data_IF_647832859295
#
_entry.id   IF_647832859295
#
_cell.length_a   1.000
_cell.length_b   1.000
_cell.length_c   1.000
_cell.angle_alpha   90.00
_cell.angle_beta   90.00
_cell.angle_gamma   90.00
#
_symmetry.space_group_name_H-M   'P 1'
#
loop_
_entity.id
_entity.type
_entity.pdbx_description
1 polymer ?
#
# COMPACT_ATOMS: atom_id res chain seq x y z
N UNK A 1 -20.21 9.98 69.14
CA UNK A 1 -19.65 9.80 67.88
C UNK A 1 -20.39 9.01 66.77
N UNK A 2 -20.72 9.37 66.07
CA UNK A 2 -21.36 8.82 64.94
C UNK A 2 -20.30 8.85 64.03
N UNK A 3 -20.12 7.61 64.09
CA UNK A 3 -19.30 6.66 62.65
C UNK A 3 -20.43 6.78 61.48
N UNK A 4 -19.81 7.87 60.53
CA UNK A 4 -20.39 7.87 58.80
C UNK A 4 -19.69 6.10 58.30
N UNK A 5 -20.53 5.93 57.93
CA UNK A 5 -20.11 4.43 56.78
C UNK A 5 -20.37 4.98 55.24
N UNK A 6 -18.65 5.43 54.68
CA UNK A 6 -19.20 5.92 53.35
C UNK A 6 -18.76 5.10 52.67
N UNK A 7 -20.11 4.46 51.46
CA UNK A 7 -19.92 3.74 50.73
C UNK A 7 -18.83 4.11 49.30
N UNK A 8 -18.03 3.26 48.93
CA UNK A 8 -17.55 3.90 47.55
C UNK A 8 -18.35 3.03 46.31
N UNK A 9 -19.18 3.51 45.68
CA UNK A 9 -19.54 3.56 44.53
C UNK A 9 -18.29 3.21 42.99
N UNK A 10 -17.69 2.18 43.08
CA UNK A 10 -17.31 1.80 41.97
C UNK A 10 -17.86 1.66 40.47
N UNK A 11 -17.79 2.92 40.29
CA UNK A 11 -18.65 2.48 38.50
C UNK A 11 -17.44 1.69 37.54
N UNK A 12 -17.77 0.33 37.52
CA UNK A 12 -17.35 -0.21 36.46
C UNK A 12 -18.09 0.19 34.87
N UNK A 13 -17.39 0.82 34.31
CA UNK A 13 -17.59 1.16 32.59
C UNK A 13 -17.03 -0.26 31.84
N UNK A 14 -17.98 -0.97 32.12
CA UNK A 14 -18.06 -2.04 30.63
C UNK A 14 -18.17 -1.70 29.65
N UNK A 15 -17.05 -1.41 28.74
CA UNK A 15 -16.96 -1.14 27.31
C UNK A 15 -17.27 -1.88 26.92
N UNK A 16 -18.61 -1.80 26.12
CA UNK A 16 -19.11 -2.53 25.02
C UNK A 16 -17.85 -2.44 24.33
N UNK A 17 -17.11 -4.00 24.01
CA UNK A 17 -16.64 -4.10 22.65
C UNK A 17 -17.25 -3.51 21.28
N UNK A 18 -17.81 -2.61 20.44
CA UNK A 18 -17.74 -2.23 19.42
C UNK A 18 -16.82 -3.36 18.80
N UNK A 19 -16.88 -4.25 17.94
CA UNK A 19 -16.28 -5.30 17.41
C UNK A 19 -15.49 -4.45 16.32
N UNK A 20 -14.65 -3.81 16.54
CA UNK A 20 -13.38 -3.01 15.83
C UNK A 20 -13.52 -3.72 14.17
N UNK A 21 -14.40 -2.85 13.29
CA UNK A 21 -13.67 -3.44 11.94
C UNK A 21 -12.73 -3.86 11.83
N UNK A 22 -11.99 -4.73 11.96
CA UNK A 22 -10.54 -4.17 11.25
C UNK A 22 -10.27 -5.32 9.86
N UNK A 23 -11.26 -5.27 9.16
CA UNK A 23 -11.28 -5.56 8.27
C UNK A 23 -11.92 -3.85 6.98
N UNK A 24 -11.21 -3.45 6.38
CA UNK A 24 -11.54 -2.48 5.28
C UNK A 24 -10.76 -2.45 4.14
N UNK A 25 -11.96 -1.80 3.51
CA UNK A 25 -12.24 -2.57 1.85
C UNK A 25 -12.30 -1.48 0.89
N UNK A 26 -11.56 -0.98 0.26
CA UNK A 26 -11.11 0.42 -1.03
C UNK A 26 -10.83 -0.04 -2.11
N UNK A 27 -10.40 1.11 -2.64
CA UNK A 27 -9.97 1.68 -4.45
C UNK A 27 -9.14 2.38 -4.50
N UNK A 28 -8.59 2.17 -5.94
CA UNK A 28 -7.70 3.22 -6.23
C UNK A 28 -8.46 3.99 -7.31
N UNK A 29 -8.64 5.70 -6.65
CA UNK A 29 -8.53 6.48 -8.26
C UNK A 29 -7.16 7.37 -9.04
N UNK A 30 -7.99 7.47 -9.89
CA UNK A 30 -6.94 8.83 -10.44
C UNK A 30 -7.40 10.37 -10.51
N UNK A 31 -6.80 11.02 -10.36
CA UNK A 31 -7.21 12.61 -10.23
C UNK A 31 -8.38 13.28 -11.24
N UNK A 32 -7.97 12.62 -12.59
CA UNK A 32 -8.85 13.07 -13.57
C UNK A 32 -10.08 12.51 -13.36
N UNK A 33 -10.00 11.05 -12.11
CA UNK A 33 -11.69 10.09 -11.69
C UNK A 33 -13.03 11.16 -10.98
N UNK A 34 -12.17 11.93 -10.60
CA UNK A 34 -12.97 12.87 -9.55
C UNK A 34 -14.23 13.46 -10.38
N UNK A 35 -15.39 13.43 -9.68
CA UNK A 35 -16.57 14.03 -10.24
C UNK A 35 -16.52 13.43 -11.71
N UNK A 36 -16.49 12.06 -11.61
CA UNK A 36 -17.02 11.24 -12.63
C UNK A 36 -17.74 10.36 -12.04
N UNK A 37 -18.78 9.78 -12.98
CA UNK A 37 -19.67 8.18 -12.80
C UNK A 37 -18.46 7.07 -12.06
N UNK A 38 -17.07 6.99 -12.42
CA UNK A 38 -16.31 6.20 -11.61
C UNK A 38 -15.86 6.69 -9.86
N UNK A 39 -16.27 7.70 -9.43
CA UNK A 39 -16.56 8.53 -8.42
C UNK A 39 -17.36 8.11 -7.73
N UNK A 40 -18.25 8.23 -7.96
CA UNK A 40 -19.94 8.25 -7.56
C UNK A 40 -20.36 6.67 -7.50
N UNK A 41 -19.62 5.61 -8.28
CA UNK A 41 -19.55 4.12 -7.77
C UNK A 41 -18.53 3.87 -6.73
N UNK A 42 -17.27 4.75 -6.67
CA UNK A 42 -16.39 4.62 -5.58
C UNK A 42 -17.42 4.61 -4.47
N UNK A 43 -18.10 5.58 -3.74
CA UNK A 43 -18.61 6.43 -3.14
C UNK A 43 -19.58 5.62 -1.98
N UNK A 44 -20.35 4.64 -3.41
CA UNK A 44 -21.39 4.15 -2.76
C UNK A 44 -20.40 2.40 -2.30
N UNK A 45 -19.84 2.37 -2.52
CA UNK A 45 -18.89 0.85 -2.13
C UNK A 45 -18.00 1.15 -1.14
N UNK A 46 -17.36 2.10 -1.44
CA UNK A 46 -15.96 1.83 -0.41
C UNK A 46 -15.79 3.24 0.73
N UNK A 47 -15.20 3.15 1.13
CA UNK A 47 -14.76 4.52 2.73
C UNK A 47 -13.32 4.17 2.73
N UNK A 48 -12.33 4.22 2.02
CA UNK A 48 -10.60 3.27 1.98
C UNK A 48 -10.50 3.92 0.42
N UNK A 49 -10.24 5.38 0.68
CA UNK A 49 -9.00 6.09 -1.05
C UNK A 49 -7.72 5.29 -1.05
N UNK A 50 -6.70 5.00 -2.58
CA UNK A 50 -5.87 5.27 -2.32
C UNK A 50 -5.49 6.06 -3.77
N UNK A 51 -4.76 7.36 -3.87
CA UNK A 51 -4.39 8.20 -5.11
C UNK A 51 -3.75 7.42 -6.22
N UNK A 52 -3.53 6.88 -6.92
CA UNK A 52 -3.02 6.02 -7.76
C UNK A 52 -1.61 6.71 -8.33
N UNK A 53 -1.40 8.26 -8.55
CA UNK A 53 -0.12 8.73 -8.85
C UNK A 53 -0.09 9.85 -8.33
N UNK A 54 -1.23 10.67 -7.51
CA UNK A 54 -1.05 12.40 -7.38
C UNK A 54 -0.06 12.72 -6.19
N UNK A 55 0.00 11.76 -5.28
CA UNK A 55 1.24 11.68 -4.21
C UNK A 55 2.36 10.86 -4.77
N UNK A 56 2.97 10.93 -6.18
CA UNK A 56 4.30 10.35 -6.12
C UNK A 56 4.93 11.39 -6.62
N UNK A 57 6.06 10.89 -6.12
CA UNK A 57 7.35 12.13 -6.14
C UNK A 57 7.51 13.03 -7.80
N UNK A 58 7.38 12.06 -9.11
CA UNK A 58 7.31 12.49 -10.41
C UNK A 58 6.18 13.57 -10.56
N UNK A 59 4.97 13.38 -9.69
CA UNK A 59 3.86 14.20 -9.66
C UNK A 59 4.22 15.66 -8.60
N UNK A 60 4.68 15.25 -7.39
CA UNK A 60 4.37 16.49 -6.69
C UNK A 60 6.09 17.00 -6.23
N UNK A 61 6.99 16.07 -7.16
CA UNK A 61 8.10 17.14 -7.11
C UNK A 61 8.99 16.80 -8.28
N UNK A 62 8.34 17.09 -9.83
CA UNK A 62 8.93 16.75 -11.11
C UNK A 62 10.20 17.40 -11.52
N UNK A 63 10.58 18.25 -10.66
CA UNK A 63 12.14 18.65 -10.88
C UNK A 63 12.87 19.22 -10.01
N UNK A 64 13.70 19.41 -9.59
CA UNK A 64 14.65 19.91 -8.50
C UNK A 64 14.38 21.35 -8.03
N UNK A 65 14.11 21.32 -6.73
CA UNK A 65 13.27 22.91 -5.85
C UNK A 65 11.91 23.24 -6.12
N UNK A 66 11.12 22.00 -6.76
CA UNK A 66 9.75 22.78 -7.75
C UNK A 66 8.83 21.63 -6.90
N UNK A 67 7.69 22.15 -6.16
CA UNK A 67 6.85 21.39 -5.83
C UNK A 67 5.52 21.69 -6.43
N UNK A 68 4.23 20.49 -6.75
CA UNK A 68 3.04 20.79 -7.07
C UNK A 68 2.86 19.92 -6.54
N UNK A 69 1.71 20.71 -5.35
CA UNK A 69 0.75 19.89 -4.48
C UNK A 69 -0.46 20.01 -5.02
N UNK A 70 -1.01 20.30 -5.97
CA UNK A 70 -2.17 20.70 -6.74
C UNK A 70 -3.17 19.41 -6.44
N UNK A 71 -2.45 18.41 -7.07
CA UNK A 71 -3.34 16.85 -7.43
C UNK A 71 -4.09 16.38 -6.09
N UNK A 72 -2.81 16.35 -5.27
CA UNK A 72 -2.93 15.57 -3.72
C UNK A 72 -3.71 16.02 -3.20
N UNK A 73 -3.86 17.39 -2.96
CA UNK A 73 -4.57 18.20 -2.25
C UNK A 73 -5.98 18.05 -2.40
N UNK A 74 -6.38 18.41 -3.81
CA UNK A 74 -8.05 18.26 -4.51
C UNK A 74 -8.20 16.43 -3.99
N UNK A 75 -7.20 15.67 -3.93
CA UNK A 75 -7.90 14.32 -3.52
C UNK A 75 -8.23 14.12 -2.19
N UNK A 76 -6.87 14.58 -0.75
CA UNK A 76 -7.07 15.28 0.07
C UNK A 76 -8.77 15.42 0.59
N UNK A 77 -9.02 16.97 -0.22
CA UNK A 77 -10.13 17.38 0.43
C UNK A 77 -11.50 16.69 0.06
N UNK A 78 -11.64 15.73 -1.56
CA UNK A 78 -11.93 14.62 -1.75
C UNK A 78 -12.27 13.49 -0.86
N UNK A 79 -11.34 13.27 0.14
CA UNK A 79 -11.48 12.12 1.25
C UNK A 79 -12.09 12.88 2.46
N UNK A 80 -11.75 13.92 2.60
CA UNK A 80 -12.06 15.24 3.88
C UNK A 80 -13.53 15.12 3.84
N UNK A 81 -14.18 15.91 2.31
CA UNK A 81 -15.65 16.03 2.20
C UNK A 81 -16.33 14.43 2.50
N UNK A 82 -15.76 13.41 2.10
CA UNK A 82 -16.61 11.98 1.75
C UNK A 82 -16.53 11.17 2.96
N UNK A 83 -15.13 11.59 3.82
CA UNK A 83 -14.95 11.08 5.30
C UNK A 83 -14.40 9.46 5.17
N UNK A 84 -13.67 10.20 4.07
CA UNK A 84 -12.72 8.63 3.43
C UNK A 84 -11.54 8.39 4.17
N UNK A 85 -11.47 7.30 4.76
CA UNK A 85 -9.52 6.59 5.07
C UNK A 85 -8.61 6.93 3.62
N UNK A 86 -7.77 7.73 3.81
CA UNK A 86 -6.90 7.53 2.57
C UNK A 86 -5.54 6.93 2.86
N UNK A 87 -4.86 6.22 1.83
CA UNK A 87 -3.44 5.32 2.29
C UNK A 87 -2.47 6.58 0.65
N UNK A 88 -1.64 7.17 1.12
CA UNK A 88 -0.65 7.83 0.81
C UNK A 88 0.34 6.74 0.00
N UNK A 89 -0.45 6.42 -1.26
CA UNK A 89 1.19 5.83 -2.33
C UNK A 89 2.22 6.83 -2.95
N UNK A 90 2.98 7.44 -1.93
CA UNK A 90 3.82 8.61 -2.42
C UNK A 90 5.08 7.95 -2.12
N UNK A 91 5.66 6.96 -2.11
CA UNK A 91 7.24 6.38 -1.40
C UNK A 91 8.31 6.61 -2.13
N UNK A 92 9.17 6.58 -1.30
CA UNK A 92 10.94 6.47 -1.57
C UNK A 92 11.05 4.60 -2.65
N UNK A 93 11.48 4.94 -3.54
CA UNK A 93 11.40 3.72 -4.62
C UNK A 93 12.12 3.73 -5.72
N UNK A 94 11.55 2.84 -6.71
CA UNK A 94 11.43 2.49 -8.24
C UNK A 94 10.37 3.93 -8.77
N UNK A 95 9.44 4.64 -7.79
CA UNK A 95 8.87 5.79 -8.81
C UNK A 95 9.23 7.15 -7.96
N UNK A 96 10.25 7.22 -8.51
CA UNK A 96 10.99 8.42 -8.24
C UNK A 96 11.08 9.60 -9.57
N UNK A 97 11.50 10.61 -9.41
CA UNK A 97 11.47 11.48 -10.75
C UNK A 97 12.44 11.23 -11.35
N UNK A 98 12.50 11.32 -12.44
CA UNK A 98 13.23 11.09 -13.69
C UNK A 98 14.72 11.76 -13.19
N UNK A 99 14.66 13.11 -13.18
CA UNK A 99 15.77 14.11 -12.28
C UNK A 99 16.59 13.10 -11.24
N UNK A 100 16.13 12.58 -9.92
CA UNK A 100 16.84 11.91 -9.47
C UNK A 100 16.94 10.52 -9.71
N UNK A 101 16.69 10.13 -10.87
CA UNK A 101 17.32 8.62 -11.56
C UNK A 101 18.65 9.43 -12.50
N UNK A 102 18.83 10.44 -12.92
CA UNK A 102 20.14 10.64 -13.69
C UNK A 102 21.37 9.90 -13.51
N UNK A 103 22.08 9.75 -14.15
CA UNK A 103 23.27 8.53 -13.73
C UNK A 103 24.48 9.71 -13.11
N UNK A 104 24.61 10.63 -13.20
CA UNK A 104 25.43 12.04 -12.88
C UNK A 104 25.31 11.76 -11.06
N UNK A 105 23.91 11.67 -10.47
CA UNK A 105 23.74 11.94 -8.97
C UNK A 105 24.66 11.51 -8.09
N UNK A 106 25.03 11.79 -6.94
CA UNK A 106 25.93 11.53 -6.29
C UNK A 106 25.53 11.21 -5.08
N UNK A 107 26.18 10.63 -4.26
CA UNK A 107 25.08 9.94 -2.99
C UNK A 107 24.44 10.85 -2.12
N UNK A 108 25.50 11.75 -1.90
CA UNK A 108 24.96 13.52 -1.37
C UNK A 108 23.90 14.07 -1.47
N UNK A 109 23.83 13.98 -3.10
CA UNK A 109 23.14 14.42 -3.61
C UNK A 109 21.59 13.47 -3.09
N UNK A 110 21.36 12.46 -2.96
CA UNK A 110 20.70 11.56 -3.24
C UNK A 110 19.88 11.78 -2.17
N UNK A 111 20.93 11.60 -0.99
CA UNK A 111 20.75 11.89 0.41
C UNK A 111 19.61 12.97 0.98
N UNK A 112 20.17 14.44 0.42
CA UNK A 112 19.79 15.58 0.57
C UNK A 112 17.99 15.70 -0.16
N UNK A 113 17.68 15.23 -1.58
CA UNK A 113 16.93 15.04 -2.27
C UNK A 113 15.80 14.16 -1.65
N UNK A 114 16.34 12.98 -0.75
CA UNK A 114 15.54 12.04 -0.04
C UNK A 114 14.84 12.38 1.22
N UNK A 115 15.82 13.70 2.15
CA UNK A 115 15.60 14.00 3.40
C UNK A 115 14.62 15.25 3.15
N UNK A 116 14.91 16.06 2.35
CA UNK A 116 13.81 17.00 1.65
C UNK A 116 12.24 16.31 1.24
N UNK A 117 12.13 15.58 0.28
CA UNK A 117 11.39 15.13 -0.09
C UNK A 117 10.26 13.94 1.42
N UNK A 118 10.80 13.30 1.96
CA UNK A 118 10.45 13.08 3.24
C UNK A 118 9.92 13.73 4.31
N UNK A 119 10.84 14.47 4.43
CA UNK A 119 10.46 15.71 5.35
C UNK A 119 9.10 16.55 4.76
N UNK A 120 9.29 17.31 3.86
CA UNK A 120 8.00 17.83 2.96
C UNK A 120 6.74 17.18 3.23
N UNK A 121 6.75 15.62 2.86
CA UNK A 121 5.75 14.71 2.60
C UNK A 121 5.28 14.24 3.97
N UNK A 122 5.99 14.30 4.60
CA UNK A 122 5.50 13.67 6.19
C UNK A 122 5.23 15.03 7.02
N UNK A 123 5.25 16.07 7.10
CA UNK A 123 4.73 17.06 7.58
C UNK A 123 3.77 17.47 6.76
N UNK A 124 3.47 17.28 5.89
CA UNK A 124 2.10 17.83 4.69
C UNK A 124 1.19 16.78 5.56
N UNK A 125 1.58 15.24 5.42
CA UNK A 125 0.44 14.34 5.50
C UNK A 125 0.25 14.12 6.95
N UNK A 126 0.98 14.00 7.77
CA UNK A 126 0.43 14.25 8.79
C UNK A 126 -0.47 14.85 9.51
N UNK A 127 -0.54 16.21 9.07
CA UNK A 127 -2.07 17.55 9.43
C UNK A 127 -3.22 16.93 8.93
N UNK A 128 -2.71 16.01 7.99
CA UNK A 128 -4.33 15.30 7.19
C UNK A 128 -5.44 14.33 7.88
N UNK A 129 -6.51 15.00 8.78
CA UNK A 129 -7.24 13.56 9.15
C UNK A 129 -7.52 12.52 8.59
N UNK A 130 -8.04 12.75 7.55
CA UNK A 130 -8.28 11.08 6.06
C UNK A 130 -7.09 10.25 6.54
N UNK A 131 -5.64 11.04 6.17
CA UNK A 131 -4.46 10.30 6.13
C UNK A 131 -3.97 8.80 7.67
N UNK A 132 -3.98 7.64 6.60
CA UNK A 132 -3.88 6.64 8.05
C UNK A 132 -2.77 5.92 7.44
N UNK A 133 -2.65 5.64 6.32
CA UNK A 133 -1.32 4.78 5.99
C UNK A 133 -0.03 5.54 4.89
N UNK A 134 0.63 5.73 4.78
CA UNK A 134 1.35 5.77 3.93
C UNK A 134 2.55 4.90 4.17
N UNK A 135 2.97 4.93 2.44
CA UNK A 135 3.96 4.16 1.80
C UNK A 135 5.21 4.22 1.71
N UNK A 136 6.52 4.25 3.27
CA UNK A 136 7.55 5.02 2.99
C UNK A 136 8.22 4.53 2.38
N UNK A 137 8.30 3.30 1.95
CA UNK A 137 9.44 2.81 0.53
C UNK A 137 8.61 1.29 0.04
N UNK A 138 8.91 1.65 -1.11
CA UNK A 138 8.00 0.80 -2.42
C UNK A 138 9.17 -0.39 -3.13
N UNK A 139 8.79 -1.16 -3.51
CA UNK A 139 9.48 -2.27 -4.44
C UNK A 139 10.74 -2.18 -4.22
N UNK A 140 11.30 -2.13 -3.21
CA UNK A 140 12.93 -2.01 -2.38
C UNK A 140 13.97 -3.49 -2.67
N UNK A 141 13.12 -4.57 -2.63
CA UNK A 141 13.33 -6.11 -2.83
C UNK A 141 13.04 -6.33 -4.01
N UNK A 142 14.43 -7.16 -4.93
CA UNK A 142 13.84 -8.17 -5.81
C UNK A 142 13.03 -9.57 -5.33
N UNK A 143 13.10 -10.49 -6.59
CA UNK A 143 12.63 -11.63 -6.00
C UNK A 143 13.59 -12.80 -5.76
N UNK A 144 14.64 -12.28 -5.84
CA UNK A 144 15.70 -13.16 -5.58
C UNK A 144 16.56 -12.89 -3.81
N UNK A 145 15.53 -11.95 -3.10
CA UNK A 145 16.27 -11.50 -2.49
C UNK A 145 17.13 -10.76 -1.99
N UNK A 146 17.63 -9.74 -3.38
CA UNK A 146 18.54 -8.67 -3.50
C UNK A 146 17.95 -7.44 -3.42
N UNK A 147 18.69 -6.26 -2.72
CA UNK A 147 18.01 -5.21 -3.20
C UNK A 147 17.83 -4.20 -4.45
N UNK A 148 16.98 -4.28 -5.07
CA UNK A 148 16.76 -3.57 -6.00
C UNK A 148 17.51 -2.07 -6.19
N UNK A 149 18.18 -1.63 -7.26
CA UNK A 149 19.50 -0.87 -7.46
C UNK A 149 19.04 0.08 -8.51
N UNK A 150 20.12 0.93 -9.22
CA UNK A 150 20.45 1.59 -10.04
C UNK A 150 20.69 0.56 -11.55
N UNK A 151 20.07 1.44 -12.75
CA UNK A 151 20.19 0.96 -13.61
C UNK A 151 20.96 1.76 -14.63
N UNK A 152 21.89 1.82 -15.60
CA UNK A 152 22.25 3.09 -16.89
C UNK A 152 20.56 3.11 -16.94
N UNK A 153 20.71 5.06 -16.93
CA UNK A 153 19.96 6.02 -17.61
C UNK A 153 18.27 5.96 -16.85
N UNK A 154 17.53 6.91 -17.13
CA UNK A 154 16.78 7.43 -16.01
C UNK A 154 15.30 7.03 -16.67
N UNK A 155 15.35 5.84 -17.69
CA UNK A 155 13.59 5.29 -18.48
C UNK A 155 13.95 4.10 -17.89
N UNK A 156 14.15 3.71 -17.01
CA UNK A 156 14.20 1.93 -16.53
C UNK A 156 13.21 2.01 -15.54
N UNK A 157 12.86 1.05 -15.21
CA UNK A 157 12.43 0.60 -13.88
C UNK A 157 13.52 0.29 -12.93
N UNK A 158 14.04 1.25 -11.98
CA UNK A 158 14.91 1.12 -11.03
C UNK A 158 14.89 1.33 -10.30
N UNK A 159 15.75 1.45 -8.95
CA UNK A 159 15.93 2.18 -7.41
C UNK A 159 16.93 3.09 -7.55
N UNK A 160 17.60 3.98 -7.87
CA UNK A 160 18.51 5.38 -7.53
C UNK A 160 18.87 5.37 -6.44
N UNK A 161 18.38 5.16 -4.87
CA UNK A 161 17.96 5.85 -3.78
C UNK A 161 19.40 4.74 -2.95
N UNK A 162 19.62 3.14 -3.92
CA UNK A 162 20.60 1.97 -3.50
C UNK A 162 21.89 3.15 -3.42
N UNK A 163 22.16 3.64 -4.97
CA UNK A 163 23.18 4.56 -4.57
C UNK A 163 24.12 5.14 -3.25
N UNK A 164 22.69 6.01 -2.72
CA UNK A 164 23.35 6.46 -1.45
C UNK A 164 24.45 5.13 -0.21
N UNK A 165 24.01 4.14 -0.58
CA UNK A 165 25.09 3.35 0.00
C UNK A 165 24.28 2.39 1.31
N UNK A 166 25.11 1.44 1.21
CA UNK A 166 24.83 0.44 2.55
C UNK A 166 25.26 0.62 4.15
N UNK A 167 24.57 0.31 5.44
CA UNK A 167 25.56 0.41 6.55
C UNK A 167 25.82 -0.33 6.39
N UNK A 168 26.66 -0.46 7.85
CA UNK A 168 27.37 -2.00 8.08
C UNK A 168 27.01 -3.32 8.68
N UNK A 169 25.47 -3.65 8.40
CA UNK A 169 24.70 -4.58 8.48
C UNK A 169 24.34 -4.80 7.27
N UNK A 170 24.54 -4.55 5.79
CA UNK A 170 23.99 -4.61 4.46
C UNK A 170 22.67 -3.87 4.36
N UNK A 171 22.23 -2.81 5.25
CA UNK A 171 20.55 -2.71 4.91
C UNK A 171 20.92 -1.34 4.18
N UNK A 172 19.78 -0.60 3.17
CA UNK A 172 19.90 0.32 2.73
C UNK A 172 20.21 1.68 3.82
N UNK A 173 21.27 2.73 3.45
CA UNK A 173 20.92 3.73 4.32
C UNK A 173 19.77 4.51 3.82
N UNK A 174 18.82 4.54 2.61
CA UNK A 174 18.07 5.25 2.09
C UNK A 174 16.45 4.97 2.87
N UNK A 175 16.45 3.75 3.07
CA UNK A 175 15.31 2.97 3.57
C UNK A 175 15.14 3.37 5.30
N UNK A 176 16.38 3.20 5.66
CA UNK A 176 16.64 3.81 7.43
C UNK A 176 16.30 5.34 7.57
N UNK A 177 16.81 6.31 6.52
CA UNK A 177 16.93 7.42 7.04
C UNK A 177 15.19 7.53 6.28
N UNK A 178 14.70 7.10 5.66
CA UNK A 178 13.28 7.08 5.23
C UNK A 178 12.25 7.18 6.49
N UNK A 179 12.20 6.16 7.35
CA UNK A 179 11.94 5.64 8.16
C UNK A 179 11.97 6.56 9.44
N UNK A 180 13.20 6.85 9.64
CA UNK A 180 13.81 7.81 10.57
C UNK A 180 12.76 9.18 10.92
N UNK A 181 12.99 9.50 9.64
CA UNK A 181 12.28 10.63 9.17
C UNK A 181 10.64 10.43 9.57
N UNK A 182 10.10 9.43 8.50
CA UNK A 182 8.81 9.49 9.29
C UNK A 182 8.64 9.07 10.48
N UNK A 183 8.92 8.51 11.34
CA UNK A 183 8.83 8.27 12.98
C UNK A 183 8.70 9.18 13.58
N UNK A 184 9.70 10.03 13.27
CA UNK A 184 9.37 11.82 13.63
C UNK A 184 8.64 13.11 13.40
N UNK A 185 8.38 12.82 12.09
CA UNK A 185 7.20 13.53 11.18
C UNK A 185 6.05 13.11 11.24
N UNK A 186 5.77 11.98 11.37
CA UNK A 186 4.26 11.38 10.60
C UNK A 186 3.78 10.57 12.11
N UNK A 187 3.85 10.75 12.99
CA UNK A 187 3.41 10.12 14.15
C UNK A 187 2.18 9.30 14.16
N UNK A 188 1.14 10.49 13.77
CA UNK A 188 -0.42 9.73 13.74
C UNK A 188 -0.49 8.69 12.57
N UNK A 189 0.27 8.37 11.78
CA UNK A 189 0.21 7.93 10.49
C UNK A 189 0.84 6.55 10.14
N UNK A 190 0.19 5.89 9.97
CA UNK A 190 0.55 3.96 9.98
C UNK A 190 1.76 3.70 8.81
N UNK A 191 3.34 3.47 9.10
CA UNK A 191 3.76 3.12 8.36
C UNK A 191 4.52 2.11 8.11
N UNK A 192 3.98 2.04 6.29
CA UNK A 192 3.87 0.47 5.47
C UNK A 192 5.16 0.86 4.62
N UNK A 193 5.75 -0.63 4.84
CA UNK A 193 6.52 -1.16 3.18
C UNK A 193 5.71 -2.11 2.46
N UNK A 194 5.79 -1.11 1.24
CA UNK A 194 4.67 -1.75 0.43
C UNK A 194 6.01 -2.61 -0.36
N UNK A 195 5.62 -3.94 -1.10
CA UNK A 195 6.20 -4.37 -2.13
C UNK A 195 5.86 -5.34 -3.16
N UNK A 196 5.82 -4.83 -4.26
CA UNK A 196 4.99 -6.21 -5.90
C UNK A 196 6.05 -6.99 -5.70
N UNK A 197 5.45 -8.13 -5.14
CA UNK A 197 5.78 -9.47 -5.28
C UNK A 197 4.98 -10.93 -5.72
N UNK A 198 5.36 -12.30 -5.90
CA UNK A 198 4.34 -13.04 -5.74
C UNK A 198 5.10 -13.58 -4.20
N UNK A 199 5.21 -15.12 -4.21
CA UNK A 199 5.16 -15.29 -2.35
C UNK A 199 6.91 -16.07 -2.82
N UNK A 200 7.92 -15.28 -3.18
CA UNK A 200 9.28 -15.85 -2.97
C UNK A 200 9.69 -15.81 -1.87
N UNK A 201 9.92 -17.10 -1.36
CA UNK A 201 10.88 -17.30 0.05
C UNK A 201 12.01 -16.03 0.50
N UNK A 202 12.78 -15.76 -0.41
CA UNK A 202 13.83 -15.26 -0.07
C UNK A 202 13.46 -13.50 0.11
N UNK A 203 12.85 -13.25 -0.90
CA UNK A 203 12.67 -11.49 -0.97
C UNK A 203 11.42 -11.45 0.89
N UNK A 204 10.59 -12.57 1.24
CA UNK A 204 9.75 -11.96 1.94
C UNK A 204 10.54 -12.47 3.58
N UNK A 205 11.71 -13.08 3.00
CA UNK A 205 12.35 -13.37 4.61
C UNK A 205 13.37 -11.88 4.85
N UNK A 206 13.99 -11.80 3.39
CA UNK A 206 14.75 -10.05 3.84
C UNK A 206 13.56 -9.34 4.00
N UNK A 207 12.28 -9.06 3.62
CA UNK A 207 11.63 -7.83 4.06
C UNK A 207 11.30 -7.98 5.45
N UNK A 208 11.08 -9.29 6.19
CA UNK A 208 11.37 -9.44 7.80
C UNK A 208 12.07 -9.11 8.73
N UNK A 209 13.17 -9.74 7.92
CA UNK A 209 14.59 -8.94 8.68
C UNK A 209 14.84 -7.82 8.59
N UNK A 210 14.39 -6.99 7.26
CA UNK A 210 14.22 -5.42 7.30
C UNK A 210 13.81 -4.29 8.31
N UNK A 211 12.10 -5.36 8.32
CA UNK A 211 11.53 -4.59 9.52
C UNK A 211 12.07 -4.52 10.90
N UNK A 212 12.14 -6.01 11.22
CA UNK A 212 13.08 -6.42 12.52
C UNK A 212 14.06 -5.24 13.00
N UNK A 213 15.44 -5.15 11.58
CA UNK A 213 16.21 -3.96 11.75
C UNK A 213 16.02 -2.88 12.07
N UNK A 214 15.15 -2.20 11.13
CA UNK A 214 14.65 -0.69 11.10
C UNK A 214 13.71 -0.77 12.64
N UNK A 215 13.41 -1.63 12.88
CA UNK A 215 12.71 -1.16 14.91
C UNK A 215 13.55 -1.16 15.76
N UNK A 216 14.50 -2.17 15.38
CA UNK A 216 15.73 -2.53 16.50
C UNK A 216 16.47 -1.34 16.73
N UNK A 217 16.53 -0.34 15.29
CA UNK A 217 17.43 1.23 15.44
C UNK A 217 16.51 2.04 16.22
N UNK A 218 14.98 2.23 16.45
CA UNK A 218 14.25 2.58 17.20
C UNK A 218 12.93 3.20 16.40
N UNK A 219 12.83 3.15 14.83
CA UNK A 219 12.16 3.65 13.53
C UNK A 219 11.02 2.81 13.82
N UNK A 220 9.87 3.19 13.39
CA UNK A 220 8.53 2.69 13.40
C UNK A 220 8.50 1.38 12.18
N UNK A 221 8.20 0.96 11.71
CA UNK A 221 7.54 0.44 10.70
C UNK A 221 6.11 -0.40 11.33
N UNK A 222 5.16 -0.07 10.82
CA UNK A 222 3.68 -0.80 11.21
C UNK A 222 2.54 -1.31 10.72
N UNK A 223 3.30 -1.19 9.09
CA UNK A 223 2.49 -2.43 8.33
C UNK A 223 3.66 -2.95 7.45
N UNK A 224 2.92 -4.25 6.82
CA UNK A 224 2.94 -4.10 5.62
C UNK A 224 2.26 -4.13 4.25
N UNK A 225 2.71 -3.77 3.38
CA UNK A 225 2.31 -3.89 2.03
C UNK A 225 2.25 -5.13 1.17
N UNK A 226 1.58 -5.60 0.35
CA UNK A 226 1.72 -6.52 -0.30
C UNK A 226 0.60 -6.41 -2.02
N UNK A 227 1.32 -5.87 -2.88
CA UNK A 227 0.38 -4.96 -3.78
C UNK A 227 -0.85 -5.99 -4.67
N UNK A 228 0.02 -7.28 -4.72
CA UNK A 228 -1.50 -8.26 -5.35
C UNK A 228 -1.84 -8.22 -6.72
N UNK A 229 -0.76 -7.68 -7.87
CA UNK A 229 -0.65 -7.65 -8.96
C UNK A 229 -0.65 -9.31 -9.91
N UNK A 230 -1.53 -9.84 -10.13
CA UNK A 230 -1.94 -11.15 -10.15
C UNK A 230 -1.60 -11.10 -11.89
N UNK A 231 -1.03 -12.32 -12.06
CA UNK A 231 -0.52 -12.52 -13.53
C UNK A 231 0.45 -10.94 -14.20
N UNK A 232 0.73 -10.58 -13.60
CA UNK A 232 1.42 -9.56 -14.14
C UNK A 232 3.01 -9.77 -15.01
N UNK A 233 3.32 -10.50 -14.29
CA UNK A 233 5.03 -11.08 -14.28
C UNK A 233 5.36 -12.46 -13.59
N UNK A 234 6.22 -13.10 -14.14
CA UNK A 234 7.08 -14.15 -13.93
C UNK A 234 6.88 -13.91 -12.79
N UNK A 235 7.37 -13.22 -11.63
CA UNK A 235 7.24 -13.24 -9.80
C UNK A 235 5.18 -13.36 -9.60
N UNK A 236 5.11 -13.04 -9.91
CA UNK A 236 3.07 -12.89 -9.66
C UNK A 236 2.59 -13.97 -10.06
N UNK A 237 2.75 -14.94 -11.10
CA UNK A 237 2.14 -15.78 -11.99
C UNK A 237 2.17 -17.29 -10.73
N UNK A 238 3.03 -17.35 -9.78
CA UNK A 238 3.29 -18.74 -8.96
C UNK A 238 1.95 -18.38 -7.64
N UNK A 239 1.26 -17.35 -7.52
CA UNK A 239 0.09 -16.92 -6.45
C UNK A 239 -0.86 -18.09 -7.54
N UNK A 240 -1.40 -17.68 -8.23
CA UNK A 240 -2.17 -18.44 -9.00
C UNK A 240 -2.36 -19.65 -9.65
N UNK A 241 -1.00 -19.97 -10.26
CA UNK A 241 -0.93 -21.26 -11.01
C UNK A 241 -0.85 -22.09 -9.84
N UNK A 242 -0.61 -21.99 -7.96
CA UNK A 242 -0.86 -23.04 -7.35
C UNK A 242 -1.14 -21.92 -6.18
N UNK A 243 -2.63 -21.79 -6.15
CA UNK A 243 -3.28 -20.89 -6.03
C UNK A 243 -3.60 -21.42 -3.80
N UNK A 244 -3.94 -22.68 -3.75
CA UNK A 244 -3.89 -23.15 -2.15
C UNK A 244 -2.52 -22.98 -1.61
N UNK A 245 -1.37 -23.05 -2.31
CA UNK A 245 -0.10 -22.72 -1.49
C UNK A 245 0.80 -21.15 -1.45
N UNK A 246 -0.37 -20.28 -2.40
CA UNK A 246 -0.44 -18.64 -2.25
C UNK A 246 -0.94 -18.58 -1.64
N UNK A 247 -2.46 -18.79 -1.67
CA UNK A 247 -3.16 -18.39 -0.13
C UNK A 247 -2.36 -18.69 1.47
N UNK A 248 -2.13 -20.11 1.52
CA UNK A 248 -1.27 -20.60 2.73
C UNK A 248 -0.19 -19.27 3.06
N UNK A 249 0.44 -19.27 2.01
CA UNK A 249 2.01 -18.27 1.96
C UNK A 249 1.53 -17.02 2.52
N UNK A 250 0.27 -15.90 1.74
CA UNK A 250 -0.47 -15.26 2.37
C UNK A 250 -0.68 -15.18 3.40
N UNK A 251 -1.69 -16.01 3.97
CA UNK A 251 -1.72 -16.41 5.18
C UNK A 251 -0.76 -16.32 6.40
N UNK A 252 0.38 -17.04 6.08
CA UNK A 252 1.78 -16.94 6.78
C UNK A 252 2.24 -15.72 7.26
N UNK A 253 1.96 -14.86 6.21
CA UNK A 253 2.99 -13.35 5.97
C UNK A 253 1.93 -12.14 6.71
N UNK A 254 0.59 -12.47 6.97
CA UNK A 254 -0.16 -11.93 7.52
C UNK A 254 -0.39 -12.53 8.81
N UNK A 255 -0.22 -13.48 9.29
CA UNK A 255 -0.04 -14.03 10.84
C UNK A 255 1.55 -13.92 11.27
N UNK A 256 2.57 -13.82 10.62
CA UNK A 256 3.66 -12.94 11.09
C UNK A 256 3.60 -11.72 11.01
N UNK A 257 2.80 -11.12 10.56
CA UNK A 257 2.48 -9.87 10.55
C UNK A 257 2.37 -9.45 11.93
N UNK A 258 0.98 -10.20 12.47
CA UNK A 258 0.18 -9.73 13.52
C UNK A 258 0.99 -9.79 14.64
N UNK A 259 1.66 -11.20 14.60
CA UNK A 259 2.59 -11.84 16.09
C UNK A 259 3.45 -10.75 15.93
N UNK A 260 3.91 -9.73 15.23
CA UNK A 260 4.94 -9.30 15.41
C UNK A 260 4.12 -7.17 15.77
N UNK A 261 2.80 -7.51 15.59
CA UNK A 261 2.27 -5.82 16.27
C UNK A 261 2.60 -4.81 14.72
N UNK A 262 2.12 -5.43 13.44
CA UNK A 262 1.79 -5.15 12.49
C UNK A 262 0.77 -4.98 11.58
N UNK A 263 0.42 -3.95 11.42
CA UNK A 263 -1.10 -4.22 10.08
C UNK A 263 -0.68 -4.99 8.85
N UNK A 264 -1.70 -5.51 8.33
CA UNK A 264 -1.48 -6.12 7.02
C UNK A 264 -2.43 -5.63 5.85
N UNK A 265 -1.39 -5.26 4.66
CA UNK A 265 -2.24 -4.47 3.54
C UNK A 265 -2.22 -5.05 2.61
N UNK A 266 -3.29 -5.63 1.51
CA UNK A 266 -3.29 -5.74 0.54
C UNK A 266 -3.63 -4.38 -0.40
N UNK A 267 -2.52 -3.83 -1.11
CA UNK A 267 -2.43 -2.09 -1.71
C UNK A 267 -2.92 -2.12 -3.18
N UNK A 268 -2.87 -3.18 -3.53
CA UNK A 268 -2.78 -2.65 -5.56
C UNK A 268 -3.66 -4.07 -6.14
N UNK A 269 -4.68 -4.76 -5.50
CA UNK A 269 -4.87 -5.71 -6.67
C UNK A 269 -5.70 -5.53 -7.82
N UNK A 270 -4.99 -6.47 -8.63
CA UNK A 270 -5.92 -6.73 -9.92
C UNK A 270 -5.24 -7.60 -10.41
N UNK A 271 -5.74 -8.09 -12.01
CA UNK A 271 -6.03 -9.00 -12.27
C UNK A 271 -5.33 -9.12 -14.05
N UNK A 272 -4.41 -9.60 -14.29
CA UNK A 272 -4.07 -8.99 -15.42
C UNK A 272 -4.07 -9.86 -16.28
N UNK A 273 -4.86 -10.25 -17.45
CA UNK A 273 -5.24 -10.68 -19.09
C UNK A 273 -4.28 -10.26 -20.14
N UNK A 274 -3.93 -11.12 -20.84
CA UNK A 274 -2.75 -10.53 -22.25
C UNK A 274 -4.09 -10.53 -22.72
N UNK A 275 -4.57 -10.89 -23.33
CA UNK A 275 -6.20 -10.60 -24.15
C UNK A 275 -7.71 -11.02 -24.02
N UNK A 276 -8.26 -10.88 -24.71
CA UNK A 276 -9.21 -10.57 -24.31
C UNK A 276 -10.12 -12.48 -25.13
N UNK A 277 -9.02 -12.62 -25.74
CA UNK A 277 -10.25 -13.78 -26.30
C UNK A 277 -10.57 -14.85 -25.22
N UNK A 278 -10.22 -14.96 -23.78
CA UNK A 278 -10.87 -15.64 -23.13
C UNK A 278 -12.11 -15.25 -21.77
N UNK A 279 -12.15 -14.10 -22.05
CA UNK A 279 -12.11 -12.54 -20.83
C UNK A 279 -13.13 -13.39 -20.03
N UNK A 280 -14.34 -13.96 -20.36
CA UNK A 280 -15.27 -14.47 -19.55
C UNK A 280 -14.88 -15.66 -18.87
N UNK A 281 -14.05 -16.48 -18.77
CA UNK A 281 -13.50 -17.92 -18.25
C UNK A 281 -12.36 -16.82 -16.88
N UNK A 282 -11.53 -15.87 -17.97
CA UNK A 282 -10.47 -15.01 -16.75
C UNK A 282 -11.53 -13.93 -15.86
N UNK A 283 -12.51 -13.84 -15.69
CA UNK A 283 -13.22 -13.15 -14.82
C UNK A 283 -13.75 -13.90 -14.01
N UNK A 284 -14.40 -15.27 -14.74
CA UNK A 284 -14.85 -16.03 -13.81
C UNK A 284 -13.58 -16.71 -12.92
N UNK A 285 -12.56 -16.99 -12.95
CA UNK A 285 -10.96 -17.43 -12.47
C UNK A 285 -10.82 -16.24 -11.21
N UNK A 286 -10.78 -14.85 -11.68
CA UNK A 286 -10.44 -13.85 -10.80
C UNK A 286 -11.45 -13.76 -9.51
N UNK A 287 -12.66 -13.83 -9.85
CA UNK A 287 -14.01 -13.87 -8.86
C UNK A 287 -13.48 -14.74 -7.80
N UNK A 288 -13.38 -15.90 -8.16
CA UNK A 288 -12.89 -17.08 -7.80
C UNK A 288 -11.46 -16.93 -6.87
N UNK A 289 -10.35 -16.28 -7.56
CA UNK A 289 -9.06 -16.45 -6.64
C UNK A 289 -9.83 -14.57 -5.99
N UNK A 290 -10.36 -13.96 -5.43
CA UNK A 290 -10.58 -12.99 -5.35
C UNK A 290 -11.00 -13.13 -4.01
N UNK A 291 -12.46 -13.83 -4.25
CA UNK A 291 -13.27 -14.66 -3.31
C UNK A 291 -12.17 -15.51 -1.79
N UNK A 292 -11.47 -16.29 -2.45
CA UNK A 292 -9.91 -16.65 -1.42
C UNK A 292 -9.39 -15.62 -0.68
N UNK A 293 -8.79 -14.98 -1.53
CA UNK A 293 -8.33 -13.64 -0.87
C UNK A 293 -8.86 -12.86 0.63
N UNK A 294 -10.10 -12.66 -0.22
CA UNK A 294 -11.00 -11.48 0.58
C UNK A 294 -11.97 -12.75 2.04
N UNK A 295 -11.73 -14.22 1.40
CA UNK A 295 -12.05 -14.81 2.99
C UNK A 295 -11.30 -14.96 4.16
N UNK A 296 -10.39 -15.10 3.33
CA UNK A 296 -8.91 -15.54 4.12
C UNK A 296 -8.85 -13.95 5.02
N UNK A 297 -8.76 -12.88 4.39
CA UNK A 297 -8.63 -11.27 5.28
C UNK A 297 -9.27 -11.30 6.24
N UNK A 298 -10.76 -11.65 5.53
CA UNK A 298 -11.88 -11.42 6.53
C UNK A 298 -11.73 -12.32 8.43
N UNK A 299 -11.11 -13.32 7.51
CA UNK A 299 -10.45 -14.27 8.82
C UNK A 299 -9.71 -13.78 9.62
N UNK A 300 -8.43 -13.21 9.26
CA UNK A 300 -7.62 -12.77 9.86
C UNK A 300 -7.67 -11.57 10.20
N UNK A 301 -8.74 -10.55 9.81
CA UNK A 301 -9.08 -9.27 10.63
C UNK A 301 -9.61 -9.45 12.04
N UNK A 302 -9.94 -10.89 12.49
CA UNK A 302 -10.01 -11.20 13.91
C UNK A 302 -8.69 -11.20 15.06
N UNK A 303 -7.23 -10.83 14.47
CA UNK A 303 -5.91 -11.12 15.35
C UNK A 303 -5.20 -9.48 15.11
N UNK A 304 -6.04 -8.77 14.18
CA UNK A 304 -5.47 -7.39 14.04
C UNK A 304 -5.91 -6.74 12.24
N UNK A 305 -5.53 -5.73 12.17
CA UNK A 305 -5.94 -4.79 10.74
C UNK A 305 -5.49 -5.63 9.71
N UNK A 306 -6.57 -5.42 8.78
CA UNK A 306 -6.33 -5.90 7.63
C UNK A 306 -6.85 -5.14 6.52
N UNK A 307 -6.13 -4.41 5.69
CA UNK A 307 -7.40 -4.06 4.68
C UNK A 307 -7.47 -4.75 2.91
N UNK A 308 -7.73 -4.26 1.80
CA UNK A 308 -7.96 -4.55 1.04
C UNK A 308 -8.00 -3.03 -0.08
N UNK A 309 -7.20 -3.05 -0.78
CA UNK A 309 -7.62 -2.16 -2.13
C UNK A 309 -7.42 -2.46 -3.43
N UNK A 310 -8.23 -2.04 -4.61
CA UNK A 310 -8.37 -2.50 -5.90
C UNK A 310 -7.59 -1.40 -6.70
N UNK A 311 -6.49 -1.78 -7.03
CA UNK A 311 -6.15 -1.01 -8.31
C UNK A 311 -6.59 -0.55 -9.18
N UNK A 312 -7.38 0.82 -9.25
CA UNK A 312 -8.76 0.52 -10.18
C UNK A 312 -9.58 0.02 -9.58
N UNK A 313 -11.14 0.85 -10.35
CA UNK A 313 -12.39 0.16 -10.41
C UNK A 313 -12.39 -0.65 -11.07
N UNK A 314 -12.24 -0.09 -12.31
CA UNK A 314 -12.66 -0.28 -14.00
C UNK A 314 -11.43 -1.18 -14.84
N UNK A 315 -11.82 -1.39 -15.82
CA UNK A 315 -10.51 -1.99 -17.09
C UNK A 315 -9.40 -1.52 -16.74
N UNK A 316 -7.82 -1.69 -17.08
CA UNK A 316 -6.96 -0.47 -17.11
C UNK A 316 -5.95 -1.24 -18.63
N UNK A 317 -5.97 -0.92 -19.83
CA UNK A 317 -5.12 -1.21 -20.60
C UNK A 317 -3.87 -0.45 -21.00
N UNK A 318 -2.64 -1.45 -21.00
CA UNK A 318 -1.35 -1.44 -20.79
C UNK A 318 -1.09 -1.82 -22.42
N UNK A 319 -0.75 -0.63 -23.40
CA UNK A 319 -0.14 -0.57 -24.14
C UNK A 319 0.66 -1.82 -24.53
N UNK A 320 1.00 -3.10 -25.45
CA UNK A 320 2.07 -3.65 -25.40
C UNK A 320 2.41 -4.66 -24.34
N UNK A 321 1.48 -4.63 -23.29
CA UNK A 321 1.17 -5.99 -22.82
C UNK A 321 -0.59 -6.57 -22.50
N UNK A 322 -1.55 -5.94 -22.18
CA UNK A 322 -2.40 -6.38 -22.04
C UNK A 322 -3.77 -5.36 -20.91
N UNK A 323 -4.64 -6.29 -20.49
CA UNK A 323 -5.69 -5.91 -19.61
C UNK A 323 -5.89 -5.96 -18.19
N UNK A 324 -5.51 -4.85 -16.94
CA UNK A 324 -5.96 -5.14 -15.97
C UNK A 324 -7.12 -5.26 -15.92
N UNK A 325 -8.07 -6.60 -15.14
CA UNK A 325 -9.19 -6.15 -14.74
C UNK A 325 -9.26 -5.89 -13.44
N UNK A 326 -10.39 -5.33 -12.66
CA UNK A 326 -10.44 -5.17 -11.29
C UNK A 326 -11.83 -5.43 -11.31
N UNK A 327 -12.77 -5.22 -10.54
CA UNK A 327 -14.34 -5.17 -10.53
C UNK A 327 -15.41 -4.89 -11.63
N UNK A 328 -15.19 -3.80 -12.43
CA UNK A 328 -16.23 -3.47 -12.81
C UNK A 328 -15.63 -3.38 -14.73
N UNK A 329 -16.19 -3.50 -15.75
CA UNK A 329 -15.70 -3.72 -17.26
C UNK A 329 -15.39 -2.01 -17.40
N UNK A 330 -14.30 -1.88 -18.22
CA UNK A 330 -14.40 -0.42 -19.53
C UNK A 330 -15.38 0.53 -19.37
N UNK A 331 -16.74 0.04 -19.53
CA UNK A 331 -18.02 0.84 -19.52
C UNK A 331 -18.30 0.93 -17.93
N UNK A 332 -17.67 0.94 -16.92
CA UNK A 332 -18.32 0.51 -15.49
C UNK A 332 -19.29 -0.05 -15.23
N UNK A 333 -19.55 -1.24 -16.06
CA UNK A 333 -20.87 -2.42 -15.51
C UNK A 333 -19.96 -3.37 -14.85
N UNK A 334 -20.91 -4.12 -13.59
CA UNK A 334 -20.27 -5.14 -12.69
C UNK A 334 -19.25 -6.28 -13.36
N UNK A 335 -18.73 -6.70 -12.93
CA UNK A 335 -17.97 -8.30 -13.71
C UNK A 335 -18.40 -8.87 -12.33
N UNK A 336 -18.37 -10.36 -12.68
CA UNK A 336 -18.75 -11.10 -11.91
C UNK A 336 -17.76 -11.54 -10.52
N UNK A 337 -16.92 -10.44 -10.40
CA UNK A 337 -16.19 -10.48 -8.94
C UNK A 337 -16.67 -8.65 -8.09
N UNK A 338 -17.42 -8.19 -8.90
CA UNK A 338 -18.21 -7.30 -7.83
C UNK A 338 -19.55 -7.65 -7.20
N UNK A 339 -20.01 -9.04 -7.32
CA UNK A 339 -20.67 -9.59 -6.36
C UNK A 339 -20.12 -9.97 -5.20
N UNK A 340 -18.56 -9.96 -4.97
CA UNK A 340 -17.87 -10.14 -3.50
C UNK A 340 -18.30 -9.09 -2.57
N UNK A 341 -18.45 -7.79 -3.40
CA UNK A 341 -18.74 -7.16 -2.48
C UNK A 341 -19.74 -6.61 -1.23
N UNK A 342 -20.97 -7.26 -2.18
CA UNK A 342 -21.90 -7.20 -1.54
C UNK A 342 -22.28 -8.49 -0.11
N UNK A 343 -20.98 -9.48 0.27
CA UNK A 343 -20.96 -10.19 1.44
C UNK A 343 -19.85 -9.47 2.08
N UNK A 344 -18.77 -8.47 2.16
CA UNK A 344 -18.35 -7.68 2.64
C UNK A 344 -18.49 -6.50 3.52
N UNK A 345 -19.42 -5.67 2.60
CA UNK A 345 -19.93 -4.06 2.89
C UNK A 345 -21.52 -4.37 3.39
N UNK A 346 -21.78 -5.52 3.99
CA UNK A 346 -22.84 -5.59 4.82
C UNK A 346 -22.37 -5.36 6.01
#
# INVERSE_FOLDING_TARGET
MKNQLIIFFLFFYFSVNSQENNFIVGATLNFNELNTQKSDLFLKDFTYLTPANAAKQTVVHPKPNTWNWTKINQMLDFANIHNLDLRIHGPIGPQSSKWIKDDSRTSDELMLNLVEFMTESCIKFSKEPSVKWMDVVNETILPSGKWHGPRLGNNKWENPWLKIGLDENEFPLYILKSFEIATKLAPDISLVFNQNAGFQPRLWDKLKKSIKYIRSKGYRVDGIGWQGHLLLSKSTYGFVNDLDKGIKDLSNLIDWAHENDLDFHVTELDYFVEDKSNLNNDLLNQKMIYSRIINLLEEKSKNGLVTLNFWDMGERYKKGKGYFQSIYSKELKPNPSYELLNNILK
#
